data_IF_920483387177
#
_entry.id   IF_920483387177
#
_cell.length_a   1.000
_cell.length_b   1.000
_cell.length_c   1.000
_cell.angle_alpha   90.00
_cell.angle_beta   90.00
_cell.angle_gamma   90.00
#
_symmetry.space_group_name_H-M   'P 1'
#
loop_
_entity.id
_entity.type
_entity.pdbx_description
1 polymer ?
#
# COMPACT_ATOMS: atom_id res chain seq x y z
N UNK A 1 8.84 -11.00 9.64
CA UNK A 1 7.65 -11.18 8.71
C UNK A 1 7.10 -9.82 8.97
N UNK A 2 6.90 -8.79 7.87
CA UNK A 2 6.36 -7.52 7.82
C UNK A 2 5.55 -7.29 6.37
N UNK A 3 5.02 -6.58 6.35
CA UNK A 3 4.03 -5.43 5.01
C UNK A 3 5.03 -4.42 4.25
N UNK A 4 5.38 -4.39 3.27
CA UNK A 4 5.26 -3.01 2.53
C UNK A 4 3.84 -2.40 2.32
N UNK A 5 3.86 -0.86 2.41
CA UNK A 5 2.32 -0.41 2.03
C UNK A 5 2.60 0.86 1.35
N UNK A 6 1.79 0.97 0.22
CA UNK A 6 1.62 2.20 -0.19
C UNK A 6 0.28 3.06 0.48
N UNK A 7 0.81 4.16 1.19
CA UNK A 7 -0.05 5.48 1.79
C UNK A 7 -0.40 5.97 0.73
N UNK A 8 -2.18 6.36 0.82
CA UNK A 8 -2.63 7.04 0.10
C UNK A 8 -3.02 8.23 1.12
N UNK A 9 -4.17 8.54 0.38
CA UNK A 9 -5.24 9.97 1.20
C UNK A 9 -5.10 9.64 2.75
N UNK A 10 -5.42 10.45 3.71
CA UNK A 10 -6.28 10.30 4.83
C UNK A 10 -7.79 10.51 4.21
N UNK A 11 -8.51 9.48 4.15
CA UNK A 11 -10.01 10.12 3.98
C UNK A 11 -10.94 10.22 5.60
N UNK A 12 -11.91 11.18 5.02
CA UNK A 12 -13.00 11.42 6.30
C UNK A 12 -14.47 10.24 5.60
N UNK A 13 -14.45 9.24 6.74
CA UNK A 13 -15.41 8.09 6.32
C UNK A 13 -15.41 7.50 5.30
N UNK A 14 -16.70 6.38 5.70
CA UNK A 14 -16.37 5.19 4.56
C UNK A 14 -17.23 5.50 3.31
N UNK A 15 -16.42 6.49 2.69
CA UNK A 15 -16.92 6.89 0.50
C UNK A 15 -16.16 5.67 0.36
N UNK A 16 -16.98 4.66 -0.39
CA UNK A 16 -16.33 3.57 -0.87
C UNK A 16 -16.27 3.79 -2.11
N UNK A 17 -16.67 5.25 -2.69
CA UNK A 17 -16.64 4.85 -4.38
C UNK A 17 -15.29 6.12 -3.94
N UNK A 18 -15.08 6.75 -3.61
CA UNK A 18 -13.56 7.81 -3.08
C UNK A 18 -12.71 6.32 -3.06
N UNK A 19 -12.78 5.58 -2.46
CA UNK A 19 -11.35 4.56 -1.95
C UNK A 19 -11.20 3.94 -3.32
N UNK A 20 -12.64 3.50 -3.86
CA UNK A 20 -12.38 2.95 -5.61
C UNK A 20 -11.55 2.94 -6.78
N UNK A 21 -11.77 4.45 -6.64
CA UNK A 21 -11.46 5.75 -7.31
C UNK A 21 -9.68 5.47 -7.04
N UNK A 22 -9.35 5.77 -5.91
CA UNK A 22 -8.06 5.86 -5.53
C UNK A 22 -7.14 4.33 -5.88
N UNK A 23 -8.30 3.21 -5.37
CA UNK A 23 -7.64 1.92 -5.76
C UNK A 23 -7.39 1.75 -7.19
N UNK A 24 -8.20 2.53 -8.33
CA UNK A 24 -7.58 2.02 -9.69
C UNK A 24 -6.79 2.87 -10.23
N UNK A 25 -6.77 4.32 -9.67
CA UNK A 25 -5.33 4.90 -9.76
C UNK A 25 -4.03 4.85 -9.76
N UNK A 26 -3.92 4.01 -8.41
CA UNK A 26 -2.86 3.46 -7.72
C UNK A 26 -2.44 1.94 -8.29
N UNK A 27 -3.70 1.35 -8.93
CA UNK A 27 -3.01 -0.23 -9.94
C UNK A 27 -2.74 0.67 -10.92
N UNK A 28 -3.63 1.23 -11.84
CA UNK A 28 -3.00 2.18 -13.02
C UNK A 28 -1.53 2.30 -13.42
N UNK A 29 -1.20 3.19 -12.13
CA UNK A 29 0.04 3.74 -11.89
C UNK A 29 0.80 2.35 -11.64
N UNK A 30 0.61 1.58 -11.15
CA UNK A 30 1.53 0.21 -10.66
C UNK A 30 1.73 -0.39 -12.35
N UNK A 31 0.94 -0.78 -12.52
CA UNK A 31 0.44 -1.25 -14.20
C UNK A 31 1.49 -0.76 -15.02
N UNK A 32 1.27 0.81 -15.18
CA UNK A 32 2.41 1.20 -16.30
C UNK A 32 3.76 1.27 -15.54
N UNK A 33 4.27 0.53 -14.63
CA UNK A 33 5.49 0.52 -13.52
C UNK A 33 5.73 -0.96 -14.31
N UNK A 34 5.10 -1.64 -14.76
CA UNK A 34 5.13 -2.68 -14.81
C UNK A 34 5.12 -3.40 -13.37
N UNK A 35 4.15 -3.11 -12.01
CA UNK A 35 4.06 -3.78 -11.24
C UNK A 35 2.59 -4.42 -11.70
N UNK A 36 2.38 -5.76 -11.25
CA UNK A 36 0.56 -6.43 -11.00
C UNK A 36 0.84 -7.07 -10.10
N UNK A 37 -0.23 -6.66 -8.97
CA UNK A 37 -0.12 -7.02 -7.41
C UNK A 37 -1.39 -8.30 -7.92
N UNK A 38 -1.20 -9.55 -7.28
CA UNK A 38 -1.80 -10.56 -7.77
C UNK A 38 -2.83 -10.48 -6.53
N UNK A 39 -3.20 -9.67 -5.52
CA UNK A 39 -4.14 -9.24 -4.50
C UNK A 39 -3.70 -7.60 -4.26
N UNK A 40 -4.74 -6.72 -4.04
CA UNK A 40 -5.41 -5.63 -3.57
C UNK A 40 -5.37 -5.48 -2.42
N UNK A 41 -5.04 -6.02 -1.17
CA UNK A 41 -5.47 -5.52 0.38
C UNK A 41 -5.72 -4.38 0.98
N UNK A 42 -6.49 -3.65 0.76
CA UNK A 42 -7.03 -2.49 1.78
C UNK A 42 -6.91 -2.29 3.45
N UNK A 43 -6.30 -1.78 4.06
CA UNK A 43 -6.40 -1.34 5.32
C UNK A 43 -6.66 -0.79 5.68
N UNK A 44 -7.32 -0.50 6.59
CA UNK A 44 -7.79 1.14 7.43
C UNK A 44 -6.30 1.11 8.47
N UNK A 45 -6.03 1.81 8.91
CA UNK A 45 -5.69 1.99 10.37
C UNK A 45 -6.40 2.70 10.80
N UNK A 46 -6.25 3.18 12.28
CA UNK A 46 -7.43 3.94 13.40
C UNK A 46 -7.19 5.56 12.70
N UNK A 47 -6.55 5.64 12.32
CA UNK A 47 -6.38 7.23 11.27
C UNK A 47 -6.77 7.24 9.87
N UNK A 48 -7.88 6.80 9.67
CA UNK A 48 -8.63 6.68 8.22
C UNK A 48 -7.43 6.58 6.82
N UNK A 49 -5.98 6.50 7.41
CA UNK A 49 -5.21 6.38 6.12
C UNK A 49 -5.18 4.95 5.74
N UNK A 50 -5.94 5.40 3.99
CA UNK A 50 -5.79 4.14 2.82
C UNK A 50 -4.86 3.75 2.76
N UNK A 51 -4.05 2.72 3.08
CA UNK A 51 -2.84 1.85 2.78
C UNK A 51 -3.16 0.81 2.22
N UNK A 52 -2.65 0.44 1.20
CA UNK A 52 -2.49 -0.82 -0.09
C UNK A 52 -1.54 -1.42 0.70
N UNK A 53 -1.74 -2.92 0.39
CA UNK A 53 -0.49 -3.83 0.85
C UNK A 53 0.08 -4.39 -1.13
N UNK A 54 1.31 -3.70 -0.85
CA UNK A 54 1.89 -4.17 -2.23
C UNK A 54 3.48 -5.27 -2.33
N UNK A 55 3.35 -5.76 -0.97
CA UNK A 55 4.62 -6.82 -0.48
C UNK A 55 4.62 -7.43 0.42
N UNK A 56 4.71 -8.65 1.39
CA UNK A 56 5.19 -9.29 1.92
C UNK A 56 6.29 -9.77 2.20
N UNK A 57 7.17 -9.03 3.56
CA UNK A 57 8.79 -9.99 3.67
C UNK A 57 8.99 -10.51 5.01
N UNK A 58 10.28 -11.40 4.54
CA UNK A 58 10.61 -12.01 6.14
C UNK A 58 11.05 -11.04 6.91
N UNK A 59 12.10 -10.52 6.16
CA UNK A 59 12.47 -8.80 7.16
C UNK A 59 12.93 -7.90 6.29
N UNK A 60 12.72 -7.04 6.97
CA UNK A 60 12.77 -5.09 6.00
C UNK A 60 13.51 -5.06 5.21
N UNK A 61 14.83 -5.45 5.48
CA UNK A 61 15.94 -5.14 4.03
C UNK A 61 15.62 -5.36 2.95
N UNK A 62 14.61 -6.83 2.94
CA UNK A 62 13.90 -7.31 1.76
C UNK A 62 13.27 -6.37 0.34
N UNK A 63 12.77 -5.84 1.36
CA UNK A 63 11.19 -4.92 0.73
C UNK A 63 12.00 -3.42 0.09
N UNK A 64 13.54 -2.74 0.93
CA UNK A 64 14.13 -1.93 0.54
C UNK A 64 14.34 -1.41 -1.17
N UNK A 65 14.31 -2.63 -1.86
CA UNK A 65 14.54 -2.26 -3.74
C UNK A 65 13.15 -1.77 -4.20
N UNK A 66 12.05 -2.63 -3.38
CA UNK A 66 10.62 -2.38 -3.87
C UNK A 66 10.27 -0.78 -3.77
N UNK A 67 10.58 -0.79 -1.99
CA UNK A 67 9.81 0.85 -1.45
C UNK A 67 10.91 1.72 -2.13
N UNK A 68 11.81 1.57 -2.21
CA UNK A 68 13.07 2.84 -3.22
C UNK A 68 12.17 3.00 -4.65
N UNK A 69 11.95 1.62 -5.16
CA UNK A 69 11.13 1.78 -6.46
C UNK A 69 9.84 2.75 -6.26
N UNK A 70 9.22 2.14 -5.60
CA UNK A 70 7.83 2.99 -5.25
C UNK A 70 7.89 4.56 -5.69
N UNK A 71 8.81 5.06 -4.07
CA UNK A 71 9.06 6.39 -3.38
C UNK A 71 9.13 7.18 -5.03
N UNK A 72 10.72 6.54 -5.28
CA UNK A 72 10.98 7.15 -7.12
C UNK A 72 9.92 7.48 -7.36
N UNK A 73 8.80 7.08 -8.06
CA UNK A 73 7.85 6.58 -8.75
C UNK A 73 7.19 7.62 -8.14
N UNK A 74 7.30 8.08 -6.38
CA UNK A 74 6.03 9.21 -6.36
C UNK A 74 4.60 8.38 -5.33
N UNK A 75 5.24 7.35 -5.16
CA UNK A 75 4.34 7.27 -4.02
C UNK A 75 4.70 7.21 -2.62
N UNK A 76 4.39 7.15 -1.25
CA UNK A 76 4.48 7.38 -0.34
C UNK A 76 4.46 5.66 -0.01
N UNK A 77 5.39 5.12 0.95
CA UNK A 77 5.17 3.64 1.45
C UNK A 77 5.85 3.75 3.10
N UNK A 78 5.71 2.85 3.23
CA UNK A 78 5.36 2.47 4.37
C UNK A 78 5.68 0.91 5.16
N UNK A 79 6.88 0.93 6.06
CA UNK A 79 7.28 -0.96 6.39
C UNK A 79 6.39 -1.00 7.39
N UNK A 80 5.73 -1.88 7.83
CA UNK A 80 5.13 -2.07 9.26
C UNK A 80 5.22 -3.68 9.46
N UNK A 81 5.67 -3.66 10.70
CA UNK A 81 6.60 -5.36 11.27
C UNK A 81 4.87 -5.36 12.47
N UNK A 82 4.11 -6.30 12.62
CA UNK A 82 3.14 -7.14 13.29
C UNK A 82 1.99 -6.07 13.26
N UNK A 83 1.25 -5.68 12.10
CA UNK A 83 0.09 -5.58 11.96
C UNK A 83 -1.16 -5.91 13.16
N UNK A 84 -1.60 -4.97 13.40
CA UNK A 84 -2.68 -5.21 14.21
C UNK A 84 -3.95 -5.89 13.84
N UNK A 85 -3.96 -6.03 12.44
CA UNK A 85 -5.12 -6.71 11.49
C UNK A 85 -4.19 -8.24 10.86
N UNK A 86 -3.43 -9.03 11.44
CA UNK A 86 -3.34 -10.51 11.83
C UNK A 86 -3.11 -10.94 12.81
N UNK A 87 -4.05 -10.43 13.66
CA UNK A 87 -3.91 -10.93 15.16
C UNK A 87 -5.51 -11.68 15.19
#
# INVERSE_FOLDING_TARGET
MGYLLIVGPKLKDRDFEIREKYREKIREKLSHLGIVLQEYVWIWDRKNWLKLVVGKYEKAEDSVYLQRFLQKNGFKTEFLENPDWEK
#
